data_IF_078950014723
#
_entry.id   IF_078950014723
#
_cell.length_a   1.000
_cell.length_b   1.000
_cell.length_c   1.000
_cell.angle_alpha   90.00
_cell.angle_beta   90.00
_cell.angle_gamma   90.00
#
_symmetry.space_group_name_H-M   'P 1'
#
loop_
_entity.id
_entity.type
_entity.pdbx_description
1 polymer ?
#
# COMPACT_ATOMS: atom_id res chain seq x y z
N UNK A 1 -1.96 -43.50 -5.26
CA UNK A 1 -2.92 -43.50 -3.98
C UNK A 1 -4.14 -42.41 -4.35
N UNK A 2 -4.03 -41.57 -5.38
CA UNK A 2 -5.28 -40.77 -5.89
C UNK A 2 -5.86 -40.87 -7.26
N UNK A 3 -5.47 -42.06 -8.13
CA UNK A 3 -5.33 -42.28 -9.18
C UNK A 3 -6.62 -42.16 -10.29
N UNK A 4 -8.01 -42.35 -9.34
CA UNK A 4 -9.04 -42.89 -9.53
C UNK A 4 -9.96 -41.65 -9.10
N UNK A 5 -9.65 -40.75 -8.80
CA UNK A 5 -9.98 -39.78 -7.72
C UNK A 5 -10.43 -38.17 -9.07
N UNK A 6 -11.15 -38.38 -9.73
CA UNK A 6 -11.81 -37.18 -10.77
C UNK A 6 -11.62 -36.32 -9.97
N UNK A 7 -11.95 -35.37 -8.60
CA UNK A 7 -12.14 -34.42 -8.26
C UNK A 7 -10.66 -33.95 -7.50
N UNK A 8 -9.58 -34.84 -6.87
CA UNK A 8 -8.17 -34.73 -6.96
C UNK A 8 -7.92 -34.29 -8.14
N UNK A 9 -7.73 -35.20 -9.45
CA UNK A 9 -6.91 -35.06 -10.76
C UNK A 9 -7.40 -33.27 -10.80
N UNK A 10 -8.74 -33.01 -10.77
CA UNK A 10 -8.87 -31.46 -11.60
C UNK A 10 -8.34 -30.63 -10.40
N UNK A 11 -8.36 -30.83 -9.15
CA UNK A 11 -7.57 -29.87 -8.02
C UNK A 11 -5.95 -29.70 -8.29
N UNK A 12 -5.65 -31.04 -8.79
CA UNK A 12 -4.08 -30.96 -9.22
C UNK A 12 -3.69 -30.15 -9.87
N UNK A 13 -4.47 -30.65 -11.07
CA UNK A 13 -4.28 -29.82 -12.74
C UNK A 13 -4.27 -28.28 -12.22
N UNK A 14 -5.52 -27.69 -11.93
CA UNK A 14 -6.13 -26.38 -11.32
C UNK A 14 -4.34 -25.90 -10.95
N UNK A 15 -3.48 -26.46 -9.71
CA UNK A 15 -2.61 -25.93 -8.88
C UNK A 15 -1.47 -26.29 -9.94
N UNK A 16 -1.32 -27.02 -10.74
CA UNK A 16 -0.03 -27.15 -11.68
C UNK A 16 -0.18 -26.16 -12.95
N UNK A 17 -1.18 -26.21 -13.02
CA UNK A 17 -1.12 -24.93 -14.32
C UNK A 17 -1.43 -23.24 -13.69
N UNK A 18 -1.77 -23.19 -12.35
CA UNK A 18 -1.37 -22.07 -12.06
C UNK A 18 -0.17 -21.65 -11.83
N UNK A 19 0.53 -23.07 -11.07
CA UNK A 19 2.06 -22.29 -10.91
C UNK A 19 3.30 -22.39 -11.67
N UNK A 20 2.59 -23.22 -12.67
CA UNK A 20 3.55 -23.45 -14.32
C UNK A 20 3.19 -22.49 -15.35
N UNK A 21 2.24 -21.55 -14.90
CA UNK A 21 1.93 -20.75 -16.17
C UNK A 21 1.25 -19.57 -15.75
N UNK A 22 2.69 -18.48 -15.09
CA UNK A 22 2.15 -17.27 -14.47
C UNK A 22 1.48 -16.55 -15.43
N UNK A 23 1.79 -16.05 -16.41
CA UNK A 23 0.96 -15.55 -17.59
C UNK A 23 -0.76 -15.48 -17.53
N UNK A 24 -1.04 -16.56 -17.09
CA UNK A 24 -2.39 -16.98 -17.04
C UNK A 24 -2.83 -16.78 -16.14
N UNK A 25 -2.49 -16.32 -15.10
CA UNK A 25 -2.95 -16.31 -13.32
C UNK A 25 -4.25 -15.26 -13.26
N UNK A 26 -4.16 -14.82 -14.30
CA UNK A 26 -5.17 -13.50 -14.81
C UNK A 26 -6.84 -14.28 -14.70
N UNK A 27 -6.86 -15.37 -15.39
CA UNK A 27 -7.75 -16.07 -15.80
C UNK A 27 -8.15 -17.11 -15.07
N UNK A 28 -7.29 -17.47 -14.32
CA UNK A 28 -7.18 -18.83 -13.36
C UNK A 28 -7.83 -18.14 -11.95
N UNK A 29 -7.96 -17.01 -11.65
CA UNK A 29 -9.07 -16.63 -10.43
C UNK A 29 -10.06 -17.85 -9.99
N UNK A 30 -9.48 -17.69 -8.73
CA UNK A 30 -11.03 -18.97 -7.79
C UNK A 30 -10.44 -19.08 -6.33
N UNK A 31 -11.35 -19.14 -5.53
CA UNK A 31 -11.14 -18.99 -3.86
C UNK A 31 -9.80 -19.91 -3.80
N UNK A 32 -9.18 -20.91 -3.90
CA UNK A 32 -8.02 -21.58 -3.73
C UNK A 32 -7.10 -20.78 -4.99
N UNK A 33 -6.69 -20.58 -5.64
CA UNK A 33 -6.02 -19.79 -6.21
C UNK A 33 -5.62 -18.27 -5.25
N UNK A 34 -7.09 -17.73 -4.71
CA UNK A 34 -6.86 -16.85 -3.73
C UNK A 34 -5.44 -16.52 -2.88
N UNK A 35 -4.50 -15.91 -2.82
CA UNK A 35 -3.23 -15.84 -1.99
C UNK A 35 -3.87 -16.04 -0.50
N UNK A 36 -3.17 -16.55 0.28
CA UNK A 36 -3.30 -16.12 1.64
C UNK A 36 -3.14 -15.33 2.45
N UNK A 37 -3.62 -14.27 3.37
CA UNK A 37 -3.80 -13.29 3.68
C UNK A 37 -1.87 -13.03 4.36
N UNK A 38 -1.33 -12.20 3.32
CA UNK A 38 0.29 -12.24 3.39
C UNK A 38 0.58 -11.52 5.04
N UNK A 39 1.33 -12.38 5.43
CA UNK A 39 1.86 -12.13 7.30
C UNK A 39 3.19 -11.11 7.03
N UNK A 40 3.66 -10.63 5.56
CA UNK A 40 4.65 -10.06 4.95
C UNK A 40 4.19 -8.25 5.56
N UNK A 41 3.56 -8.00 6.11
CA UNK A 41 3.10 -6.58 6.55
C UNK A 41 2.39 -5.83 5.24
N UNK A 42 2.62 -4.00 4.76
CA UNK A 42 2.28 -3.62 3.65
C UNK A 42 3.54 -2.35 3.90
N UNK A 43 4.02 -2.24 1.99
CA UNK A 43 4.74 -1.38 1.88
C UNK A 43 3.72 0.14 1.47
N UNK A 44 4.03 1.13 1.80
CA UNK A 44 3.12 2.80 1.50
C UNK A 44 4.52 3.12 1.08
N UNK A 45 4.12 4.30 0.03
CA UNK A 45 4.59 5.39 -0.30
C UNK A 45 3.52 6.35 -0.16
N UNK A 46 3.92 7.72 -0.05
CA UNK A 46 3.34 8.30 0.51
C UNK A 46 3.95 10.22 0.13
N UNK A 47 3.69 10.78 -0.81
CA UNK A 47 3.72 12.34 -1.36
C UNK A 47 5.11 12.12 -1.74
N UNK A 48 6.03 12.97 -1.52
CA UNK A 48 7.14 12.98 -1.79
C UNK A 48 7.27 14.35 -3.46
N UNK A 49 8.47 14.34 -3.95
CA UNK A 49 8.61 14.74 -5.18
C UNK A 49 8.57 14.11 -6.56
N UNK A 50 7.65 14.31 -7.51
CA UNK A 50 7.38 13.68 -8.74
C UNK A 50 8.50 14.43 -9.62
N UNK A 51 7.89 14.52 -11.05
CA UNK A 51 8.59 15.18 -11.89
C UNK A 51 7.68 16.44 -12.22
N UNK A 52 6.97 16.84 -11.73
CA UNK A 52 5.85 17.76 -11.74
C UNK A 52 6.10 18.85 -10.30
N UNK A 53 7.17 18.64 -9.37
CA UNK A 53 7.28 19.33 -7.87
C UNK A 53 6.61 18.96 -6.80
N UNK A 54 5.81 17.85 -6.41
CA UNK A 54 5.31 17.17 -5.55
C UNK A 54 4.07 16.39 -5.91
N UNK A 55 4.36 14.66 -5.62
CA UNK A 55 3.26 13.67 -5.27
C UNK A 55 1.91 14.33 -4.07
N UNK A 56 1.23 14.11 -4.49
CA UNK A 56 -0.07 13.73 -3.41
C UNK A 56 -0.50 12.37 -2.66
N UNK A 57 0.06 11.60 -3.67
CA UNK A 57 -0.34 10.19 -3.72
C UNK A 57 0.01 9.49 -2.57
N UNK A 58 -0.88 8.38 -2.44
CA UNK A 58 -0.32 7.65 -1.65
C UNK A 58 -0.42 6.28 -2.27
N UNK A 59 0.20 4.79 -2.19
CA UNK A 59 0.60 4.33 -3.27
C UNK A 59 1.11 3.08 -2.42
N UNK A 60 0.19 1.84 -2.40
CA UNK A 60 0.60 0.83 -1.44
C UNK A 60 1.39 -0.28 -2.73
N UNK A 61 2.47 -0.88 -2.55
CA UNK A 61 2.94 -2.01 -2.96
C UNK A 61 2.32 -3.16 -2.79
N UNK A 62 1.66 -3.97 -3.79
CA UNK A 62 1.19 -5.17 -3.88
C UNK A 62 1.97 -6.44 -3.82
N UNK A 63 2.66 -6.88 -2.63
CA UNK A 63 3.63 -7.86 -3.25
C UNK A 63 3.36 -8.85 -4.09
N UNK A 64 2.16 -9.32 -4.29
CA UNK A 64 1.81 -10.42 -5.11
C UNK A 64 1.49 -10.21 -6.74
N UNK A 65 0.88 -9.11 -6.83
CA UNK A 65 0.67 -8.75 -8.28
C UNK A 65 2.15 -8.28 -8.87
N UNK A 66 3.35 -7.77 -7.79
CA UNK A 66 4.49 -6.69 -7.75
C UNK A 66 3.94 -5.39 -8.45
N UNK A 67 2.60 -4.87 -7.96
CA UNK A 67 2.60 -3.34 -8.70
C UNK A 67 2.47 -2.58 -7.38
N UNK A 68 2.77 -1.45 -7.62
CA UNK A 68 1.90 -0.48 -6.99
C UNK A 68 0.66 0.60 -6.84
N UNK A 69 -0.25 0.28 -6.37
CA UNK A 69 -1.75 0.99 -6.49
C UNK A 69 -2.02 1.69 -5.35
N UNK A 70 -2.31 2.92 -6.32
CA UNK A 70 -3.30 4.06 -5.47
C UNK A 70 -4.26 3.47 -4.46
N UNK A 71 -4.19 4.21 -2.69
CA UNK A 71 -4.82 3.98 -2.11
C UNK A 71 -5.28 4.85 -1.60
N UNK A 72 -4.99 6.14 -2.04
CA UNK A 72 -5.43 7.48 -0.76
C UNK A 72 -4.68 8.89 -1.95
N UNK A 73 -4.99 9.58 -1.71
CA UNK A 73 -4.36 11.09 -1.75
C UNK A 73 -4.17 11.89 -0.60
N UNK A 74 -3.09 13.40 -0.17
CA UNK A 74 -2.95 13.67 0.62
C UNK A 74 -3.76 14.91 0.34
N UNK A 75 -3.78 15.85 1.68
CA UNK A 75 -4.71 16.94 1.34
C UNK A 75 -3.88 18.19 0.70
N UNK A 76 -2.83 17.83 0.68
CA UNK A 76 -1.68 19.33 0.01
C UNK A 76 -0.42 18.39 -0.69
N UNK A 77 0.22 19.01 -1.05
CA UNK A 77 1.48 18.83 -1.59
C UNK A 77 2.71 19.14 -0.13
N UNK A 78 3.06 17.88 -0.35
CA UNK A 78 4.27 17.67 1.33
C UNK A 78 5.40 17.33 0.96
N UNK A 79 6.72 17.88 1.16
CA UNK A 79 7.77 17.20 1.05
C UNK A 79 8.44 17.02 2.47
N UNK A 80 9.88 16.12 2.49
CA UNK A 80 11.04 16.30 2.70
C UNK A 80 9.82 16.35 4.57
N UNK A 81 8.92 15.47 5.04
CA UNK A 81 7.90 14.79 5.77
C UNK A 81 8.32 13.76 6.59
N UNK A 82 8.15 13.85 7.86
CA UNK A 82 8.29 12.14 8.29
C UNK A 82 7.08 11.27 8.31
N UNK A 83 6.87 9.95 7.99
CA UNK A 83 5.93 9.35 8.66
C UNK A 83 6.07 7.74 9.04
N UNK A 84 5.38 7.63 9.47
CA UNK A 84 5.44 6.42 10.55
C UNK A 84 3.92 5.48 10.82
N UNK A 85 3.98 4.03 10.86
CA UNK A 85 2.19 3.57 11.14
C UNK A 85 2.26 3.22 12.54
N UNK A 86 0.92 3.58 13.22
CA UNK A 86 0.58 3.88 14.15
C UNK A 86 -0.52 2.92 14.41
N UNK A 87 -0.90 1.70 14.77
CA UNK A 87 -1.93 1.39 15.19
C UNK A 87 -3.34 1.53 13.36
N UNK A 88 -2.37 0.71 12.63
CA UNK A 88 -3.38 0.60 11.17
C UNK A 88 -3.10 2.05 11.10
N UNK A 89 -2.84 3.49 11.33
CA UNK A 89 -2.73 4.54 10.47
C UNK A 89 -1.38 5.46 10.06
N UNK A 90 -1.25 5.59 9.32
CA UNK A 90 -0.40 6.93 8.50
C UNK A 90 -0.47 8.01 9.43
N UNK A 91 0.59 8.24 10.09
CA UNK A 91 0.92 9.51 10.86
C UNK A 91 1.99 10.22 9.49
N UNK A 92 1.20 11.25 9.45
CA UNK A 92 2.65 12.64 8.76
C UNK A 92 2.98 13.76 9.39
N UNK A 93 4.26 13.61 9.31
CA UNK A 93 4.61 14.94 10.47
C UNK A 93 5.32 15.90 9.73
N UNK A 94 5.21 17.07 10.05
CA UNK A 94 5.98 18.10 9.52
C UNK A 94 6.06 18.41 8.35
N UNK A 95 6.89 18.55 7.66
CA UNK A 95 7.69 18.67 6.19
C UNK A 95 7.59 20.19 5.45
N UNK A 96 7.63 20.45 4.30
CA UNK A 96 7.36 21.67 3.38
C UNK A 96 6.70 21.55 2.34
N UNK A 97 6.06 22.70 1.99
CA UNK A 97 4.96 22.89 0.89
C UNK A 97 5.74 23.57 0.09
N UNK A 98 7.45 24.00 -0.29
CA UNK A 98 7.77 24.69 -0.85
C UNK A 98 8.41 25.66 -0.13
N UNK A 99 7.96 26.44 0.11
CA UNK A 99 8.38 28.13 0.56
C UNK A 99 8.43 27.80 2.59
N UNK A 100 7.03 27.02 2.90
CA UNK A 100 6.89 26.95 4.49
C UNK A 100 7.37 25.69 5.18
N UNK A 101 8.00 26.03 6.49
CA UNK A 101 7.93 24.80 7.05
C UNK A 101 6.83 24.22 7.32
N UNK A 102 6.05 23.50 8.18
CA UNK A 102 5.23 22.90 8.88
C UNK A 102 5.38 22.30 10.21
N UNK A 103 4.38 23.19 10.86
CA UNK A 103 4.64 21.47 12.44
C UNK A 103 3.79 21.15 12.37
N UNK A 104 2.47 20.82 11.74
CA UNK A 104 1.41 20.39 11.49
C UNK A 104 1.55 18.53 11.65
N UNK A 105 0.90 17.89 11.93
CA UNK A 105 0.55 16.38 12.10
C UNK A 105 -0.74 16.19 11.32
N UNK A 106 -0.71 15.69 10.56
CA UNK A 106 -1.80 14.71 9.91
C UNK A 106 -2.05 13.43 10.15
N UNK A 107 -3.42 12.28 10.13
CA UNK A 107 -3.66 10.75 10.15
C UNK A 107 -4.43 10.60 9.31
N UNK A 108 -3.72 9.47 8.35
CA UNK A 108 -4.75 8.32 7.89
C UNK A 108 -5.05 7.59 7.52
N UNK A 109 -6.27 7.42 8.14
CA UNK A 109 -6.94 5.84 8.52
C UNK A 109 -6.70 5.29 7.15
N UNK A 110 -6.01 3.98 6.79
CA UNK A 110 -6.10 3.62 5.84
C UNK A 110 -6.83 2.18 5.42
N UNK A 111 -8.04 2.00 6.51
CA UNK A 111 -9.85 1.26 6.36
C UNK A 111 -10.36 2.13 6.04
N UNK A 112 -10.58 3.47 6.44
CA UNK A 112 -11.46 4.11 6.45
C UNK A 112 -11.52 5.55 5.68
N UNK A 113 -10.03 5.43 5.11
CA UNK A 113 -9.78 6.21 4.14
C UNK A 113 -9.73 7.86 4.16
N UNK A 114 -10.01 7.89 5.68
CA UNK A 114 -10.53 9.51 6.22
C UNK A 114 -9.01 9.93 7.06
N UNK A 115 -8.93 11.28 6.37
CA UNK A 115 -7.81 11.81 7.12
C UNK A 115 -8.45 12.50 8.38
N UNK A 116 -7.58 12.96 9.64
CA UNK A 116 -7.84 13.88 10.80
C UNK A 116 -6.82 14.75 11.16
N UNK A 117 -7.17 15.82 11.35
CA UNK A 117 -5.88 16.99 12.31
C UNK A 117 -5.30 16.45 13.27
N UNK A 118 -4.20 16.27 14.18
CA UNK A 118 -3.54 16.06 15.38
C UNK A 118 -3.15 17.12 15.88
N UNK A 119 -2.84 16.57 16.99
CA UNK A 119 -2.09 18.12 17.75
C UNK A 119 -0.98 18.54 17.00
N UNK A 120 -0.50 19.96 16.59
CA UNK A 120 0.79 20.09 16.24
C UNK A 120 1.74 20.10 16.66
N UNK A 121 3.19 19.70 16.09
CA UNK A 121 4.53 19.98 16.64
C UNK A 121 4.60 21.56 17.55
N UNK A 122 5.33 21.85 18.41
CA UNK A 122 5.90 23.20 18.81
C UNK A 122 6.34 23.47 18.31
N UNK A 123 7.50 22.74 17.32
CA UNK A 123 8.35 23.57 16.09
C UNK A 123 7.97 22.84 14.97
N UNK A 124 8.18 24.45 13.91
CA UNK A 124 8.37 23.07 12.85
C UNK A 124 9.38 22.75 11.95
N UNK A 125 9.27 21.83 11.40
CA UNK A 125 10.14 20.59 11.42
C UNK A 125 10.52 20.36 9.66
N UNK A 126 11.14 19.96 8.97
CA UNK A 126 11.67 19.51 7.28
C UNK A 126 12.72 18.92 7.52
N UNK A 127 13.15 17.46 6.84
CA UNK A 127 13.91 16.85 6.93
C UNK A 127 13.78 15.60 7.95
N UNK A 128 12.72 15.14 8.39
CA UNK A 128 12.30 14.30 9.52
C UNK A 128 12.76 12.96 8.81
#
# INVERSE_FOLDING_TARGET
>A
MFSDDLECQKLLMEAMKYHLLPERRPMLQSPRTKPRKSTVGALYAVGGMDATKGSTTIEKYDLRTNRWIQVGIMNGRRLQFGVAVIDNKLYVVGGRDGLKTSNMVECYNTITKVWSTMPPMSTHRHGL
#
